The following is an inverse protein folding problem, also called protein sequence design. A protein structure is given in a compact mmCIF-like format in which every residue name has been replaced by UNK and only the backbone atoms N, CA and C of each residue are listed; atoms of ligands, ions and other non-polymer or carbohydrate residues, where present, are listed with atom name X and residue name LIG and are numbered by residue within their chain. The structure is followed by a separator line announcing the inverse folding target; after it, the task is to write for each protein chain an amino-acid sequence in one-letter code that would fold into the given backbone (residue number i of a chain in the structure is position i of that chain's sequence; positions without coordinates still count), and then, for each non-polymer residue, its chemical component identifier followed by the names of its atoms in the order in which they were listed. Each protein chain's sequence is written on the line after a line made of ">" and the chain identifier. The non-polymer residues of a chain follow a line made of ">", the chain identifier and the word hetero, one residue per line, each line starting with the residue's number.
data_IF_817728581302
#
_entry.id   IF_817728581302
#
_cell.length_a   1.000
_cell.length_b   1.000
_cell.length_c   1.000
_cell.angle_alpha   90.00
_cell.angle_beta   90.00
_cell.angle_gamma   90.00
#
_symmetry.space_group_name_H-M   'P 1'
#
loop_
_entity.id
_entity.type
_entity.pdbx_description
1 polymer ?
#
# COMPACT_ATOMS: atom_id res chain seq x y z
N UNK A 1 1.32 -16.37 -22.72
CA UNK A 1 2.43 -15.25 -21.48
C UNK A 1 1.59 -14.29 -21.00
N UNK A 2 1.70 -14.24 -19.68
CA UNK A 2 1.35 -12.69 -18.70
C UNK A 2 2.01 -12.10 -19.61
N UNK A 3 1.01 -10.59 -19.11
CA UNK A 3 1.78 -9.35 -19.98
C UNK A 3 2.86 -8.60 -18.90
N UNK A 4 2.91 -9.16 -17.42
CA UNK A 4 3.53 -8.76 -16.67
C UNK A 4 4.35 -10.33 -15.77
N UNK A 5 5.79 -10.14 -15.74
CA UNK A 5 6.66 -10.64 -15.09
C UNK A 5 6.79 -10.89 -13.77
N UNK A 6 7.23 -9.20 -13.07
CA UNK A 6 7.46 -8.82 -12.34
C UNK A 6 6.97 -7.75 -12.00
N UNK A 7 6.63 -7.12 -10.71
CA UNK A 7 6.11 -5.78 -10.10
C UNK A 7 6.69 -4.67 -11.04
N UNK A 8 8.06 -4.34 -10.99
CA UNK A 8 8.71 -3.72 -11.76
C UNK A 8 8.51 -3.63 -13.49
N UNK A 9 7.97 -4.28 -13.84
CA UNK A 9 7.06 -4.33 -15.13
C UNK A 9 6.26 -2.81 -15.33
N UNK A 10 5.47 -2.37 -13.85
CA UNK A 10 4.72 -1.10 -13.58
C UNK A 10 5.35 -0.36 -13.80
N UNK A 11 6.88 -0.16 -13.60
CA UNK A 11 7.62 1.11 -13.13
C UNK A 11 8.24 0.94 -12.08
N UNK A 12 9.08 2.34 -11.53
CA UNK A 12 9.75 2.08 -10.21
C UNK A 12 8.93 2.27 -9.16
N UNK A 13 9.34 1.71 -7.94
CA UNK A 13 8.16 2.21 -6.45
C UNK A 13 7.89 3.81 -6.76
N UNK A 14 8.26 4.56 -6.83
CA UNK A 14 7.79 5.95 -6.66
C UNK A 14 6.86 6.48 -7.73
N UNK A 15 7.45 5.81 -9.30
CA UNK A 15 5.82 5.69 -9.82
C UNK A 15 4.92 5.49 -10.04
N UNK A 16 4.91 4.01 -9.26
CA UNK A 16 3.92 3.55 -9.02
C UNK A 16 3.27 4.16 -7.98
N UNK A 17 3.48 4.78 -6.80
CA UNK A 17 3.25 5.53 -5.93
C UNK A 17 2.53 6.93 -6.35
N UNK A 18 2.89 7.31 -7.05
CA UNK A 18 2.47 8.72 -7.86
C UNK A 18 1.33 8.37 -8.46
N UNK A 19 0.84 6.98 -9.51
CA UNK A 19 -0.12 6.65 -10.00
C UNK A 19 -1.21 6.09 -8.95
N UNK A 20 -0.59 5.36 -8.27
CA UNK A 20 -2.14 4.76 -7.29
C UNK A 20 -2.59 5.23 -5.37
N UNK A 21 -1.73 6.39 -5.27
CA UNK A 21 -1.87 7.26 -3.93
C UNK A 21 -3.19 7.86 -4.00
N UNK A 22 -4.07 8.67 -3.22
CA UNK A 22 -5.44 9.00 -3.41
C UNK A 22 -5.43 10.57 -3.88
N UNK A 23 -5.58 10.95 -4.93
CA UNK A 23 -5.56 12.32 -5.31
C UNK A 23 -7.30 12.46 -5.63
N UNK A 24 -7.95 13.84 -5.22
CA UNK A 24 -8.98 14.11 -5.32
C UNK A 24 -9.02 15.67 -4.86
N UNK A 25 -9.55 16.51 -5.37
CA UNK A 25 -10.60 18.13 -4.62
C UNK A 25 -10.62 17.64 -2.90
N UNK A 26 -10.12 18.04 -1.98
CA UNK A 26 -10.29 18.37 -0.77
C UNK A 26 -9.40 16.90 0.33
N UNK A 27 -9.15 15.88 -0.91
CA UNK A 27 -8.39 14.58 -0.58
C UNK A 27 -6.59 15.02 -0.81
N UNK A 28 -6.02 14.53 1.03
CA UNK A 28 -4.63 14.95 1.11
C UNK A 28 -4.01 13.66 1.56
N UNK A 29 -2.78 13.08 0.75
CA UNK A 29 -2.05 12.21 1.70
C UNK A 29 -0.68 12.85 2.08
N UNK A 30 -0.06 12.03 3.23
CA UNK A 30 1.63 12.36 3.39
C UNK A 30 1.56 10.78 3.68
N UNK A 31 2.92 11.07 3.12
CA UNK A 31 3.80 9.26 2.99
C UNK A 31 4.17 9.35 4.41
N UNK A 32 4.28 8.12 4.89
CA UNK A 32 5.12 7.52 6.44
C UNK A 32 6.44 6.73 5.90
N UNK A 33 5.91 6.24 5.11
CA UNK A 33 7.01 5.25 4.28
C UNK A 33 6.67 4.51 2.93
N UNK A 34 7.68 3.84 2.48
CA UNK A 34 7.43 3.09 1.22
C UNK A 34 8.50 2.24 0.71
N UNK A 35 8.43 1.21 0.47
CA UNK A 35 10.02 0.41 0.15
C UNK A 35 9.29 -0.82 -0.55
N UNK A 36 9.98 -1.24 -1.95
CA UNK A 36 10.28 -2.16 -2.49
C UNK A 36 11.47 -3.94 -2.44
N UNK A 37 10.56 -4.74 -1.50
CA UNK A 37 11.58 -6.11 -1.09
C UNK A 37 10.88 -7.08 -1.57
N UNK A 38 11.36 -8.06 -1.57
CA UNK A 38 10.96 -9.16 -1.73
C UNK A 38 9.59 -9.88 -2.85
N UNK A 39 10.15 -8.65 -4.18
CA UNK A 39 8.99 -9.11 -4.70
C UNK A 39 7.42 -8.39 -4.87
N UNK A 40 7.63 -7.41 -3.85
CA UNK A 40 6.36 -6.97 -2.88
C UNK A 40 6.77 -5.06 -3.19
N UNK A 41 6.09 -4.25 -3.19
CA UNK A 41 5.62 -2.84 -2.83
C UNK A 41 4.92 -2.52 -2.03
N UNK A 42 5.39 -2.09 -0.66
CA UNK A 42 4.41 -1.32 0.19
C UNK A 42 4.92 -0.03 0.45
N UNK A 43 3.77 0.40 0.80
CA UNK A 43 3.41 1.63 0.57
C UNK A 43 2.33 2.16 2.40
N UNK A 44 2.92 3.33 3.10
CA UNK A 44 2.44 3.24 4.56
C UNK A 44 2.36 4.73 4.45
N UNK A 45 0.80 5.38 4.42
CA UNK A 45 0.72 7.02 3.94
C UNK A 45 -0.59 6.90 5.46
N UNK A 46 -0.86 8.57 5.07
CA UNK A 46 -1.96 8.84 5.97
C UNK A 46 -2.69 9.61 5.02
N UNK A 47 -4.14 9.20 4.64
CA UNK A 47 -4.90 10.07 4.13
C UNK A 47 -5.56 11.18 5.00
N UNK A 48 -5.85 12.35 4.60
CA UNK A 48 -6.68 13.65 5.09
C UNK A 48 -7.66 13.79 4.20
N UNK A 49 -9.01 14.01 4.90
CA UNK A 49 -10.27 14.50 4.04
C UNK A 49 -10.88 15.30 4.89
N UNK A 50 -11.60 17.06 4.63
CA UNK A 50 -12.04 17.83 5.58
C UNK A 50 -13.52 17.43 6.71
N UNK A 51 -13.98 16.27 6.11
CA UNK A 51 -15.51 15.94 6.85
C UNK A 51 -14.82 14.39 7.60
N UNK A 52 -13.44 14.04 7.12
CA UNK A 52 -13.42 12.38 7.64
C UNK A 52 -12.59 12.64 8.70
N UNK A 53 -12.52 11.60 9.60
CA UNK A 53 -10.98 10.92 10.47
C UNK A 53 -9.76 11.09 9.92
N UNK A 54 -8.90 11.42 9.90
CA UNK A 54 -6.96 11.06 9.57
C UNK A 54 -7.18 9.50 9.21
N UNK A 55 -7.19 8.69 8.47
CA UNK A 55 -7.16 7.72 8.43
C UNK A 55 -5.37 6.69 8.01
N UNK A 56 -4.41 6.14 9.00
CA UNK A 56 -3.23 5.23 8.50
C UNK A 56 -3.60 3.90 7.26
N UNK A 57 -2.76 4.04 6.47
CA UNK A 57 -3.37 3.27 5.73
C UNK A 57 -1.92 2.38 5.01
N UNK A 58 -2.09 0.82 5.23
CA UNK A 58 -0.82 0.38 4.88
C UNK A 58 -1.39 -0.32 3.16
N UNK A 59 -0.83 -0.11 2.37
CA UNK A 59 -1.20 -0.91 1.05
C UNK A 59 0.23 -1.69 0.50
N UNK A 60 -0.04 -3.20 0.13
CA UNK A 60 1.05 -3.85 -0.01
C UNK A 60 0.63 -4.39 -1.32
N UNK A 61 1.50 -4.62 -2.89
CA UNK A 61 1.41 -4.86 -3.68
C UNK A 61 2.58 -5.87 -4.04
N UNK A 62 1.31 -7.06 -4.63
CA UNK A 62 2.53 -8.69 -5.43
C UNK A 62 2.06 -8.85 -6.57
N UNK A 63 2.79 -9.51 -7.57
CA UNK A 63 2.40 -10.06 -8.45
C UNK A 63 3.21 -11.54 -8.39
N UNK A 64 1.91 -12.39 -8.28
CA UNK A 64 2.25 -13.90 -8.65
C UNK A 64 2.49 -14.22 -10.36
N UNK A 65 4.10 -14.74 -10.41
CA UNK A 65 4.57 -14.67 -11.63
C UNK A 65 3.61 -15.28 -12.97
N UNK A 66 3.05 -14.78 -14.10
CA UNK A 66 2.43 -15.64 -14.76
C UNK A 66 1.00 -15.38 -14.61
N UNK A 67 0.07 -15.18 -13.18
CA UNK A 67 -0.98 -15.36 -12.84
C UNK A 67 -1.65 -13.98 -12.96
N UNK A 68 -1.49 -13.15 -11.30
CA UNK A 68 -2.34 -12.05 -11.24
C UNK A 68 -1.04 -10.97 -10.61
N UNK A 69 -2.02 -9.77 -10.22
CA UNK A 69 -1.61 -8.32 -9.70
C UNK A 69 -2.42 -8.78 -8.20
N UNK A 70 -1.69 -9.00 -6.70
CA UNK A 70 -2.33 -9.04 -5.90
C UNK A 70 -2.47 -7.45 -4.86
N UNK A 71 -3.35 -7.74 -4.23
CA UNK A 71 -2.90 -6.27 -3.10
C UNK A 71 -3.58 -6.38 -2.05
N UNK A 72 -3.04 -6.01 -0.98
CA UNK A 72 -3.31 -6.01 0.81
C UNK A 72 -3.66 -4.08 0.57
N UNK A 73 -4.69 -4.42 1.74
CA UNK A 73 -4.64 -3.17 2.05
C UNK A 73 -5.28 -2.91 3.47
N UNK A 74 -4.41 -2.47 4.58
CA UNK A 74 -5.03 -2.17 5.58
C UNK A 74 -4.95 -0.60 6.37
N UNK A 75 -6.28 -0.81 7.19
CA UNK A 75 -6.63 0.91 7.73
C UNK A 75 -7.29 0.55 9.14
N UNK A 76 -6.71 2.04 9.51
CA UNK A 76 -7.07 2.06 10.93
C UNK A 76 -7.04 3.94 11.03
N UNK A 77 -8.08 4.58 12.06
CA UNK A 77 -7.96 5.95 12.25
C UNK A 77 -6.58 6.05 13.09
N UNK A 78 -5.56 7.16 12.70
CA UNK A 78 -4.65 7.78 13.17
C UNK A 78 -4.86 7.62 14.62
N UNK A 79 -5.61 7.86 15.59
CA UNK A 79 -5.96 8.26 16.80
C UNK A 79 -5.47 6.60 17.47
N UNK A 80 -6.44 5.58 16.69
CA UNK A 80 -5.82 4.49 17.34
C UNK A 80 -4.33 3.68 16.75
N UNK A 81 -3.92 4.44 16.32
CA UNK A 81 -2.77 3.45 15.48
C UNK A 81 -1.65 2.89 16.85
N UNK A 82 -1.50 4.04 17.94
CA UNK A 82 -0.51 3.20 18.66
C UNK A 82 -1.08 2.08 19.40
N UNK A 83 -2.42 2.09 19.97
CA UNK A 83 -3.16 1.05 20.82
C UNK A 83 -3.29 -0.11 19.63
N UNK A 84 -4.00 -0.35 18.56
CA UNK A 84 -3.90 -1.64 17.88
C UNK A 84 -3.62 -1.63 16.15
N UNK A 85 -3.94 -0.28 16.22
CA UNK A 85 -3.79 -0.17 14.49
C UNK A 85 -2.40 -0.62 13.95
N UNK A 86 -1.43 -0.44 14.95
CA UNK A 86 -0.05 -1.03 14.30
C UNK A 86 -0.03 -2.44 13.96
N UNK A 87 -0.54 -3.41 15.15
CA UNK A 87 -0.42 -4.51 14.60
C UNK A 87 -1.23 -5.29 13.96
N UNK A 88 -2.40 -4.45 13.13
CA UNK A 88 -3.49 -5.09 12.22
C UNK A 88 -2.15 -4.73 10.84
N UNK A 89 -1.92 -3.39 10.68
CA UNK A 89 -0.91 -2.83 10.04
C UNK A 89 -0.25 -3.86 9.83
N UNK A 90 0.70 -4.04 10.82
CA UNK A 90 2.21 -4.82 10.25
C UNK A 90 1.65 -6.11 10.01
N UNK A 91 1.05 -6.74 10.70
CA UNK A 91 0.47 -8.23 10.24
C UNK A 91 0.02 -8.10 8.49
N UNK A 92 -0.47 -7.27 8.05
CA UNK A 92 -0.07 -6.88 6.57
C UNK A 92 1.14 -7.56 5.75
N UNK A 93 2.32 -6.57 6.81
CA UNK A 93 3.41 -7.12 6.01
C UNK A 93 4.01 -8.53 6.02
N UNK A 94 3.44 -9.27 6.68
CA UNK A 94 3.98 -10.78 6.56
C UNK A 94 3.09 -12.02 5.68
N UNK A 95 2.30 -10.58 5.01
CA UNK A 95 1.78 -11.85 3.54
C UNK A 95 2.33 -12.30 2.93
N UNK A 96 2.72 -13.23 2.60
CA UNK A 96 3.52 -14.12 1.64
C UNK A 96 2.85 -14.58 0.26
N UNK A 97 2.86 -14.21 -0.86
CA UNK A 97 2.73 -14.51 -1.83
C UNK A 97 3.07 -16.16 -1.96
N UNK A 98 2.23 -16.93 -1.71
CA UNK A 98 3.10 -18.53 -2.17
C UNK A 98 2.57 -18.62 -3.63
N UNK A 99 3.59 -19.33 -4.12
CA UNK A 99 3.11 -20.06 -5.78
C UNK A 99 2.74 -21.40 -5.75
#
# INVERSE_FOLDING_TARGET
>A
RGDFTSLGSFGPLDYVQNVVMPKGPGVFYSDVSSSAAGGKYTYDYVIKSEDRPEKRIKTIWGLVPGEMLVTFTAQCDVKDFDSFGKTIIDSAASFTFYK
#
